data_IF_353543596409
#
_entry.id   IF_353543596409
#
_cell.length_a   1.000
_cell.length_b   1.000
_cell.length_c   1.000
_cell.angle_alpha   90.00
_cell.angle_beta   90.00
_cell.angle_gamma   90.00
#
_symmetry.space_group_name_H-M   'P 1'
#
loop_
_entity.id
_entity.type
_entity.pdbx_description
1 polymer ?
#
# COMPACT_ATOMS: atom_id res chain seq x y z
N UNK A 1 73.01 36.85 -55.85
CA UNK A 1 72.28 36.57 -56.81
C UNK A 1 71.74 35.15 -57.07
N UNK A 2 70.16 34.88 -56.65
CA UNK A 2 70.21 33.78 -57.24
C UNK A 2 68.23 34.18 -57.42
N UNK A 3 68.07 33.99 -58.51
CA UNK A 3 67.12 33.72 -59.16
C UNK A 3 66.18 32.85 -59.13
N UNK A 4 64.88 33.59 -58.42
CA UNK A 4 63.85 33.35 -58.34
C UNK A 4 62.83 32.71 -59.47
N UNK A 5 62.05 31.90 -60.00
CA UNK A 5 61.84 31.26 -61.11
C UNK A 5 59.56 31.65 -61.18
N UNK A 6 59.36 32.06 -61.64
CA UNK A 6 58.13 33.24 -61.56
C UNK A 6 56.63 31.67 -61.90
N UNK A 7 57.06 30.73 -62.07
CA UNK A 7 56.18 29.68 -62.29
C UNK A 7 55.34 29.24 -61.16
N UNK A 8 56.18 29.10 -59.49
CA UNK A 8 55.62 28.36 -58.59
C UNK A 8 54.44 29.60 -58.04
N UNK A 9 54.35 31.04 -58.38
CA UNK A 9 53.47 31.81 -57.93
C UNK A 9 52.13 31.46 -58.53
N UNK A 10 51.97 31.02 -59.86
CA UNK A 10 50.73 31.12 -60.33
C UNK A 10 50.01 29.83 -59.87
N UNK A 11 50.67 28.62 -59.60
CA UNK A 11 49.86 27.41 -59.32
C UNK A 11 49.35 27.59 -57.47
N UNK A 12 50.00 28.45 -56.86
CA UNK A 12 49.20 28.52 -55.46
C UNK A 12 48.07 29.62 -55.21
N UNK A 13 48.00 30.36 -56.31
CA UNK A 13 46.51 31.35 -56.73
C UNK A 13 45.75 30.97 -57.30
N UNK A 14 45.81 29.47 -57.92
CA UNK A 14 44.86 28.94 -58.89
C UNK A 14 44.22 28.14 -57.79
N UNK A 15 44.93 27.22 -56.45
CA UNK A 15 44.17 26.37 -55.70
C UNK A 15 43.63 27.13 -54.97
N UNK A 16 43.93 28.31 -54.04
CA UNK A 16 43.39 29.04 -53.61
C UNK A 16 41.88 29.58 -53.53
N UNK A 17 41.51 29.95 -55.02
CA UNK A 17 40.06 30.26 -55.89
C UNK A 17 39.45 29.53 -55.98
N UNK A 18 39.80 28.26 -56.22
CA UNK A 18 38.42 26.61 -56.10
C UNK A 18 38.20 26.55 -55.23
N UNK A 19 38.83 27.04 -53.58
CA UNK A 19 38.21 26.48 -52.29
C UNK A 19 37.25 27.38 -51.95
N UNK A 20 37.35 28.60 -52.51
CA UNK A 20 36.16 30.15 -52.21
C UNK A 20 34.84 29.74 -52.77
N UNK A 21 34.34 28.76 -53.61
CA UNK A 21 33.08 28.63 -54.67
C UNK A 21 32.48 27.15 -54.40
N UNK A 22 32.78 26.66 -53.80
CA UNK A 22 32.33 25.08 -52.90
C UNK A 22 31.43 25.41 -51.44
N UNK A 23 31.89 26.67 -50.67
CA UNK A 23 31.21 27.07 -49.54
C UNK A 23 29.99 27.10 -49.18
N UNK A 24 29.63 27.58 -50.46
CA UNK A 24 28.06 28.77 -50.11
C UNK A 24 26.91 27.80 -50.06
N UNK A 25 26.63 26.45 -51.47
CA UNK A 25 25.89 25.64 -51.61
C UNK A 25 25.57 24.76 -50.59
N UNK A 26 26.83 23.94 -49.66
CA UNK A 26 26.78 22.57 -48.87
C UNK A 26 26.74 23.08 -47.88
N UNK A 27 27.04 24.30 -47.07
CA UNK A 27 25.92 24.73 -45.78
C UNK A 27 24.79 25.03 -45.55
N UNK A 28 24.48 25.28 -46.57
CA UNK A 28 22.42 25.53 -47.38
C UNK A 28 21.99 24.31 -47.16
N UNK A 29 22.55 23.24 -47.92
CA UNK A 29 21.89 21.61 -48.01
C UNK A 29 21.81 21.00 -46.35
N UNK A 30 23.44 20.85 -45.57
CA UNK A 30 23.26 20.68 -43.73
C UNK A 30 22.13 21.35 -43.28
N UNK A 31 21.71 22.80 -43.33
CA UNK A 31 21.09 23.61 -42.76
C UNK A 31 19.44 22.78 -42.91
N UNK A 32 19.32 22.89 -44.27
CA UNK A 32 17.68 22.35 -44.69
C UNK A 32 17.66 20.94 -44.18
N UNK A 33 18.28 19.92 -44.20
CA UNK A 33 18.36 18.76 -43.85
C UNK A 33 18.44 18.73 -42.23
N UNK A 34 19.22 19.56 -41.54
CA UNK A 34 18.83 19.28 -39.90
C UNK A 34 17.66 19.75 -39.47
N UNK A 35 17.09 21.18 -40.52
CA UNK A 35 15.77 21.82 -40.09
C UNK A 35 14.19 20.59 -40.35
N UNK A 36 14.57 19.84 -41.72
CA UNK A 36 14.04 18.98 -41.89
C UNK A 36 13.78 17.66 -40.49
N UNK A 37 14.76 17.56 -40.13
CA UNK A 37 14.69 16.34 -39.17
C UNK A 37 13.90 17.06 -37.89
N UNK A 38 14.17 18.68 -37.60
CA UNK A 38 13.76 18.75 -36.19
C UNK A 38 12.58 19.13 -36.37
N UNK A 39 11.49 19.40 -37.09
CA UNK A 39 10.21 20.18 -37.93
C UNK A 39 9.72 18.36 -37.56
N UNK A 40 9.96 17.48 -38.26
CA UNK A 40 9.66 16.06 -38.49
C UNK A 40 9.62 14.93 -36.71
N UNK A 41 10.71 15.77 -36.26
CA UNK A 41 10.44 15.48 -34.69
C UNK A 41 9.14 16.64 -33.91
N UNK A 42 9.27 17.56 -34.49
CA UNK A 42 8.62 18.61 -33.19
C UNK A 42 6.70 17.88 -33.75
N UNK A 43 6.69 17.71 -34.88
CA UNK A 43 5.17 17.24 -35.39
C UNK A 43 5.20 15.81 -34.57
N UNK A 44 5.76 15.06 -34.24
CA UNK A 44 6.00 13.77 -34.06
C UNK A 44 5.59 14.40 -32.15
N UNK A 45 5.98 14.85 -31.96
CA UNK A 45 5.89 15.59 -30.57
C UNK A 45 4.32 16.13 -30.14
N UNK A 46 4.08 16.98 -31.34
CA UNK A 46 2.83 17.50 -31.34
C UNK A 46 1.84 16.95 -30.96
N UNK A 47 1.71 15.71 -32.27
CA UNK A 47 0.64 14.18 -32.02
C UNK A 47 0.76 13.69 -30.37
N UNK A 48 1.61 13.28 -30.49
CA UNK A 48 1.60 12.58 -28.97
C UNK A 48 1.36 13.34 -27.93
N UNK A 49 1.61 14.67 -27.49
CA UNK A 49 0.56 15.28 -26.27
C UNK A 49 -0.37 15.79 -26.76
N UNK A 50 -1.23 15.42 -28.57
CA UNK A 50 -2.73 15.46 -28.54
C UNK A 50 -3.21 14.01 -28.19
N UNK A 51 -2.61 13.27 -28.77
CA UNK A 51 -3.19 11.04 -28.32
C UNK A 51 -1.64 10.33 -28.05
N UNK A 52 -1.83 10.43 -26.87
CA UNK A 52 -0.73 9.64 -26.45
C UNK A 52 -1.17 8.45 -26.79
N UNK A 53 -2.20 7.89 -26.88
CA UNK A 53 -2.35 6.41 -27.22
C UNK A 53 -2.08 5.85 -28.72
N UNK A 54 -1.74 6.86 -29.45
CA UNK A 54 -1.73 6.26 -30.75
C UNK A 54 0.65 6.17 -31.12
N UNK A 55 1.21 6.47 -29.68
CA UNK A 55 2.85 6.44 -29.78
C UNK A 55 3.54 5.67 -30.96
N UNK A 56 2.31 4.39 -31.03
CA UNK A 56 3.63 3.70 -32.48
C UNK A 56 3.70 3.95 -33.54
N UNK A 57 2.28 4.28 -34.05
CA UNK A 57 1.93 4.91 -35.18
C UNK A 57 2.61 6.22 -35.10
N UNK A 58 2.70 7.26 -34.85
CA UNK A 58 3.43 8.10 -34.43
C UNK A 58 4.59 7.89 -34.55
N UNK A 59 5.55 6.78 -33.64
CA UNK A 59 7.00 6.32 -34.26
C UNK A 59 7.57 6.16 -35.76
N UNK A 60 6.33 5.19 -35.89
CA UNK A 60 6.81 4.59 -37.09
C UNK A 60 6.25 5.35 -38.02
N UNK A 61 5.37 6.15 -37.98
CA UNK A 61 5.34 7.39 -39.31
C UNK A 61 6.49 8.13 -39.18
N UNK A 62 6.91 8.62 -38.17
CA UNK A 62 8.24 9.78 -37.88
C UNK A 62 9.60 9.07 -38.86
N UNK A 63 9.40 8.11 -38.14
CA UNK A 63 10.48 6.63 -38.88
C UNK A 63 10.95 7.06 -40.12
N UNK A 64 9.47 6.58 -40.76
CA UNK A 64 9.41 6.49 -42.02
C UNK A 64 9.61 8.16 -42.73
N UNK A 65 8.83 8.91 -42.20
CA UNK A 65 9.60 10.92 -42.63
C UNK A 65 10.63 10.93 -42.67
N UNK A 66 11.42 10.82 -41.80
CA UNK A 66 12.79 11.26 -41.63
C UNK A 66 13.68 10.33 -42.49
N UNK A 67 13.19 9.00 -42.77
CA UNK A 67 14.08 8.34 -43.92
C UNK A 67 13.80 8.83 -45.40
N UNK A 68 12.78 9.14 -45.87
CA UNK A 68 11.98 9.96 -47.20
C UNK A 68 12.80 11.03 -46.94
N UNK A 69 13.14 12.08 -45.80
CA UNK A 69 13.80 13.48 -45.23
C UNK A 69 15.49 13.21 -45.87
N UNK A 70 16.13 11.71 -45.94
CA UNK A 70 17.49 11.50 -46.04
C UNK A 70 17.85 11.58 -44.43
N UNK A 71 17.61 11.12 -43.41
CA UNK A 71 17.71 11.34 -42.00
C UNK A 71 17.66 9.46 -41.48
N UNK A 72 18.67 9.24 -41.91
CA UNK A 72 18.56 7.75 -41.36
C UNK A 72 19.01 7.55 -40.50
N UNK A 73 20.16 8.80 -39.52
CA UNK A 73 20.69 8.63 -38.17
C UNK A 73 19.61 8.89 -37.27
N UNK A 74 18.08 9.89 -37.44
CA UNK A 74 17.60 9.95 -37.01
C UNK A 74 16.51 9.21 -36.72
N UNK A 75 16.08 8.45 -37.73
CA UNK A 75 15.36 7.35 -38.37
C UNK A 75 15.70 6.47 -37.40
N UNK A 76 17.03 6.04 -36.62
CA UNK A 76 17.36 4.90 -36.07
C UNK A 76 17.00 5.18 -34.83
N UNK A 77 17.69 6.67 -34.45
CA UNK A 77 17.11 6.81 -32.79
C UNK A 77 15.41 6.80 -33.13
N UNK A 78 14.75 6.88 -33.80
CA UNK A 78 13.68 6.73 -33.44
C UNK A 78 12.89 5.48 -33.17
N UNK A 79 14.12 4.75 -34.54
CA UNK A 79 13.58 3.21 -34.02
C UNK A 79 14.11 2.15 -32.54
N UNK A 80 15.16 3.02 -32.15
CA UNK A 80 15.46 2.77 -30.62
C UNK A 80 14.67 3.03 -29.21
N UNK A 81 13.94 4.37 -29.79
CA UNK A 81 13.02 4.82 -29.13
C UNK A 81 11.75 3.72 -29.04
N UNK A 82 11.25 3.31 -29.91
CA UNK A 82 9.81 2.26 -30.21
C UNK A 82 10.64 0.93 -29.51
N UNK A 83 11.63 0.50 -29.86
CA UNK A 83 12.11 -0.97 -29.12
C UNK A 83 12.14 -0.52 -27.73
N UNK A 84 12.67 0.49 -27.25
CA UNK A 84 12.22 0.37 -25.52
C UNK A 84 11.43 0.92 -24.81
N UNK A 85 10.53 1.61 -25.95
CA UNK A 85 9.01 1.53 -25.24
C UNK A 85 8.47 0.31 -25.44
N UNK A 86 8.46 -0.69 -26.16
CA UNK A 86 7.99 -2.21 -26.24
C UNK A 86 8.41 -2.48 -24.86
N UNK A 87 10.60 -2.69 -24.95
CA UNK A 87 10.69 -3.41 -23.63
C UNK A 87 10.05 -3.10 -22.20
N UNK A 88 9.78 -1.76 -21.91
CA UNK A 88 9.43 -0.93 -20.81
C UNK A 88 7.90 -1.20 -20.91
N UNK A 89 7.17 -1.70 -21.65
CA UNK A 89 5.51 -2.35 -21.69
C UNK A 89 5.07 -3.21 -20.19
N UNK A 90 6.00 -3.76 -19.90
CA UNK A 90 5.77 -4.61 -18.80
C UNK A 90 5.77 -3.26 -17.51
N UNK A 91 6.15 -2.78 -17.57
CA UNK A 91 6.01 -1.46 -16.44
C UNK A 91 4.56 -0.54 -16.32
N UNK A 92 4.12 -0.38 -18.08
CA UNK A 92 2.49 0.78 -17.91
C UNK A 92 1.17 -0.57 -17.29
N UNK A 93 1.51 -1.77 -17.57
CA UNK A 93 0.41 -3.14 -16.64
C UNK A 93 0.60 -2.85 -14.95
N UNK A 94 1.74 -2.18 -14.35
CA UNK A 94 1.54 -2.06 -13.13
C UNK A 94 1.13 -0.65 -12.79
N UNK A 95 0.99 0.13 -14.12
CA UNK A 95 1.08 1.63 -13.44
C UNK A 95 -0.55 2.37 -13.70
N UNK A 96 -1.53 1.38 -14.69
CA UNK A 96 -2.48 1.79 -15.10
C UNK A 96 -2.66 3.18 -15.83
N UNK A 97 -1.86 3.72 -16.53
CA UNK A 97 -1.77 5.31 -17.19
C UNK A 97 -1.13 4.83 -18.28
N UNK A 98 -1.43 5.95 -19.36
CA UNK A 98 -0.68 6.00 -20.38
C UNK A 98 0.71 5.93 -20.18
N UNK A 99 1.35 5.32 -19.53
CA UNK A 99 2.93 5.32 -19.52
C UNK A 99 3.75 5.55 -20.24
N UNK A 100 3.24 4.75 -21.42
CA UNK A 100 4.09 4.39 -22.74
C UNK A 100 4.00 5.60 -24.09
N UNK A 101 2.81 6.50 -23.60
CA UNK A 101 2.67 7.45 -24.50
C UNK A 101 3.55 8.72 -24.29
N UNK A 102 3.44 8.78 -22.88
CA UNK A 102 4.68 10.12 -21.92
C UNK A 102 5.76 9.55 -22.15
N UNK A 103 6.01 8.22 -21.46
CA UNK A 103 7.29 7.74 -22.04
C UNK A 103 7.94 7.95 -23.48
N UNK A 104 7.61 8.13 -24.31
CA UNK A 104 7.77 7.92 -25.97
C UNK A 104 7.88 9.59 -26.00
N UNK A 105 7.24 10.42 -25.65
CA UNK A 105 6.78 11.97 -25.53
C UNK A 105 8.65 12.30 -25.10
N UNK A 106 8.95 11.90 -23.76
CA UNK A 106 9.45 12.45 -23.01
C UNK A 106 11.27 11.59 -23.87
N UNK A 107 11.34 11.11 -24.59
CA UNK A 107 12.44 10.58 -25.37
C UNK A 107 12.44 11.29 -26.54
N UNK A 108 11.37 11.38 -27.16
CA UNK A 108 11.20 12.22 -28.57
C UNK A 108 11.76 13.49 -28.10
N UNK A 109 11.38 14.57 -27.18
CA UNK A 109 11.79 15.80 -26.42
C UNK A 109 13.19 15.64 -26.59
N UNK A 110 14.04 14.24 -26.05
CA UNK A 110 15.71 14.32 -25.65
C UNK A 110 16.12 14.00 -26.80
N UNK A 111 15.66 13.50 -27.45
CA UNK A 111 16.02 13.04 -28.98
C UNK A 111 16.03 14.70 -29.55
N UNK A 112 15.00 15.48 -29.69
CA UNK A 112 15.74 16.85 -29.99
C UNK A 112 16.27 17.82 -29.32
N UNK A 113 16.44 17.58 -28.51
CA UNK A 113 17.32 18.51 -27.47
C UNK A 113 18.64 18.15 -27.46
N UNK A 114 18.90 16.79 -27.67
CA UNK A 114 20.51 16.62 -27.92
C UNK A 114 20.99 17.21 -29.57
N UNK A 115 19.65 17.58 -30.41
CA UNK A 115 19.91 18.20 -31.50
C UNK A 115 20.14 19.50 -31.38
N UNK A 116 19.48 20.38 -30.57
CA UNK A 116 19.11 21.72 -30.58
C UNK A 116 20.10 22.29 -29.28
N UNK A 117 21.04 21.24 -28.52
CA UNK A 117 21.67 21.73 -27.88
C UNK A 117 20.75 21.94 -26.31
N UNK A 118 19.39 22.07 -26.30
CA UNK A 118 18.35 22.31 -25.51
C UNK A 118 18.74 21.19 -23.91
N UNK A 119 18.70 21.38 -22.82
CA UNK A 119 18.23 20.63 -21.86
C UNK A 119 17.29 20.46 -21.67
N UNK A 120 16.04 19.19 -21.49
CA UNK A 120 14.88 18.65 -20.81
C UNK A 120 14.65 18.25 -19.85
N UNK A 121 14.27 18.15 -18.27
CA UNK A 121 13.91 18.14 -17.24
C UNK A 121 14.02 16.79 -17.65
N UNK A 122 14.60 15.76 -16.69
CA UNK A 122 13.41 14.29 -16.48
C UNK A 122 13.14 14.16 -15.15
N UNK A 123 11.64 14.12 -15.28
CA UNK A 123 10.83 14.20 -14.53
C UNK A 123 10.43 12.82 -13.89
N UNK A 124 10.81 12.02 -12.65
CA UNK A 124 10.76 11.33 -12.19
C UNK A 124 9.51 10.47 -12.29
N UNK A 125 8.71 9.15 -12.34
CA UNK A 125 7.48 9.13 -12.02
C UNK A 125 7.77 7.35 -11.44
N UNK A 126 6.55 7.61 -10.70
CA UNK A 126 6.09 6.31 -9.97
C UNK A 126 4.63 5.82 -9.96
N UNK A 127 4.74 4.43 -9.74
CA UNK A 127 3.12 3.99 -9.61
C UNK A 127 2.60 3.60 -8.45
N UNK A 128 1.36 2.93 -7.97
CA UNK A 128 0.86 2.68 -7.21
C UNK A 128 1.98 1.54 -6.60
N UNK A 129 2.04 1.61 -4.67
CA UNK A 129 3.14 0.28 -4.48
C UNK A 129 1.94 -0.83 -4.78
N UNK A 130 2.93 -2.03 -4.88
CA UNK A 130 2.14 -3.46 -4.80
C UNK A 130 3.24 -4.27 -3.85
N UNK A 131 2.83 -4.99 -2.86
CA UNK A 131 1.60 -4.92 -2.65
C UNK A 131 1.08 -3.23 -1.84
N UNK A 132 -0.14 -2.96 -1.66
CA UNK A 132 -0.68 -1.78 -1.66
C UNK A 132 -1.32 -1.97 -0.14
N UNK A 133 -1.23 -2.93 0.61
CA UNK A 133 -1.02 -3.53 1.88
C UNK A 133 0.30 -3.25 2.51
N UNK A 134 0.62 -3.75 3.77
CA UNK A 134 1.77 -4.35 4.48
C UNK A 134 0.37 -5.41 5.67
N UNK A 135 0.57 -6.35 5.79
CA UNK A 135 -0.04 -6.94 6.74
C UNK A 135 0.90 -7.67 8.14
N UNK A 136 0.64 -7.16 9.17
CA UNK A 136 1.29 -7.24 10.12
C UNK A 136 1.03 -8.31 10.81
N UNK A 137 -0.11 -9.03 10.70
CA UNK A 137 -0.68 -10.57 10.76
C UNK A 137 0.30 -11.77 10.59
N UNK A 138 1.29 -11.37 9.22
CA UNK A 138 2.24 -12.19 9.01
C UNK A 138 3.58 -12.09 9.95
N UNK A 139 4.01 -13.28 10.29
CA UNK A 139 5.70 -13.10 10.78
C UNK A 139 6.12 -12.31 9.48
N UNK A 140 7.29 -11.48 10.32
CA UNK A 140 8.59 -10.74 9.47
C UNK A 140 8.53 -10.99 8.17
N UNK A 141 9.46 -12.60 8.31
CA UNK A 141 10.24 -13.29 7.63
C UNK A 141 9.20 -13.76 6.19
N UNK A 142 7.89 -13.59 6.47
CA UNK A 142 6.89 -13.96 5.37
C UNK A 142 6.20 -12.39 4.22
N UNK A 143 6.95 -11.26 5.40
CA UNK A 143 6.24 -10.09 4.53
C UNK A 143 6.47 -10.11 3.44
N UNK A 144 5.77 -9.82 2.40
CA UNK A 144 6.54 -9.91 0.65
C UNK A 144 7.31 -8.13 0.34
N UNK A 145 8.33 -8.05 0.30
CA UNK A 145 8.81 -6.70 0.22
C UNK A 145 7.69 -5.60 -0.95
N UNK A 146 8.04 -4.70 -0.73
CA UNK A 146 6.99 -3.83 -1.60
C UNK A 146 7.58 -2.97 -2.37
N UNK A 147 7.08 -3.35 -3.72
CA UNK A 147 7.68 -2.45 -5.05
C UNK A 147 7.15 -1.70 -5.40
N UNK A 148 7.55 -0.66 -5.77
CA UNK A 148 7.53 0.59 -6.62
C UNK A 148 7.88 0.71 -8.39
N UNK A 149 7.52 0.66 -8.76
CA UNK A 149 7.32 0.84 -10.36
C UNK A 149 7.56 1.87 -10.67
N UNK A 150 8.34 2.78 -11.38
CA UNK A 150 8.02 3.53 -11.99
C UNK A 150 9.44 3.99 -13.34
N UNK A 151 9.94 5.13 -13.54
CA UNK A 151 10.79 5.05 -14.57
C UNK A 151 11.24 6.44 -14.45
N UNK A 152 12.52 6.81 -14.56
CA UNK A 152 13.70 8.05 -14.05
C UNK A 152 13.67 8.14 -12.69
N UNK A 153 13.75 7.28 -12.18
CA UNK A 153 13.25 7.00 -10.33
C UNK A 153 15.28 6.92 -9.50
N UNK A 154 16.36 6.83 -10.87
CA UNK A 154 17.65 7.40 -10.91
C UNK A 154 17.70 8.56 -10.43
N UNK A 155 16.68 9.68 -10.99
CA UNK A 155 17.17 10.98 -11.14
C UNK A 155 16.65 11.85 -9.59
N UNK A 156 15.99 11.27 -9.17
CA UNK A 156 15.12 11.64 -7.73
C UNK A 156 15.42 10.69 -7.06
N UNK A 157 15.60 11.86 -5.55
CA UNK A 157 15.64 10.50 -4.36
C UNK A 157 14.24 10.22 -4.18
N UNK A 158 14.06 9.18 -3.96
CA UNK A 158 12.53 8.37 -2.75
C UNK A 158 12.35 8.98 -1.61
N UNK A 159 11.79 9.16 -0.43
CA UNK A 159 11.94 8.99 0.53
C UNK A 159 10.35 8.14 1.40
N UNK A 160 10.55 7.43 1.90
CA UNK A 160 9.21 6.51 2.75
C UNK A 160 9.21 7.24 4.32
N UNK A 161 8.21 7.29 4.25
CA UNK A 161 7.69 7.70 5.83
C UNK A 161 6.66 6.98 6.49
N UNK A 162 7.16 6.08 7.49
CA UNK A 162 6.10 5.14 8.48
C UNK A 162 5.27 6.30 9.11
N UNK A 163 3.89 6.29 8.81
CA UNK A 163 2.60 7.30 9.64
C UNK A 163 2.14 6.74 10.80
N UNK A 164 2.23 7.37 11.98
CA UNK A 164 1.45 7.19 13.13
C UNK A 164 0.63 8.09 13.37
N UNK A 165 -0.52 7.61 14.56
CA UNK A 165 -1.22 8.98 15.37
C UNK A 165 -0.06 9.84 16.08
N UNK A 166 1.23 9.70 16.36
CA UNK A 166 2.29 10.72 16.94
C UNK A 166 3.10 11.13 15.47
N UNK A 167 3.04 11.27 14.70
CA UNK A 167 3.51 11.69 13.35
C UNK A 167 3.73 10.79 12.47
N UNK A 168 4.91 11.21 11.51
CA UNK A 168 5.60 10.71 10.64
C UNK A 168 7.08 10.50 10.84
N UNK A 169 7.73 9.12 10.58
CA UNK A 169 9.08 8.83 11.04
C UNK A 169 9.39 8.28 9.60
N UNK A 170 10.84 8.88 8.93
CA UNK A 170 11.88 9.01 7.59
C UNK A 170 12.19 7.32 7.99
N UNK A 171 11.74 6.25 7.20
CA UNK A 171 11.99 4.62 6.57
C UNK A 171 12.88 4.84 5.91
N UNK A 172 13.61 5.91 4.84
CA UNK A 172 14.29 5.78 3.64
C UNK A 172 15.54 5.07 3.58
N UNK A 173 15.71 4.54 4.58
CA UNK A 173 16.90 3.49 4.90
C UNK A 173 16.89 2.15 4.65
N UNK A 174 15.05 1.33 4.54
CA UNK A 174 14.93 0.69 4.14
C UNK A 174 14.13 0.45 2.83
N UNK A 175 14.61 1.43 1.98
CA UNK A 175 14.70 1.22 0.55
C UNK A 175 16.15 0.92 -0.27
N UNK A 176 15.63 0.15 -1.56
CA UNK A 176 16.48 0.08 -2.11
C UNK A 176 16.19 0.11 -3.54
N UNK A 177 17.07 1.18 -4.30
CA UNK A 177 17.05 1.10 -5.61
C UNK A 177 17.70 0.68 -6.69
N UNK A 178 16.83 -0.70 -7.18
CA UNK A 178 17.92 -1.57 -7.98
C UNK A 178 18.11 -1.18 -9.57
N UNK A 179 17.32 -0.30 -9.78
CA UNK A 179 17.10 0.14 -11.03
C UNK A 179 16.31 1.52 -11.45
N UNK A 180 16.61 2.13 -12.92
CA UNK A 180 15.72 3.43 -12.64
C UNK A 180 14.43 2.99 -12.71
N UNK A 181 14.05 2.04 -12.56
CA UNK A 181 12.37 1.34 -12.63
C UNK A 181 11.90 0.68 -12.00
N UNK A 182 12.87 0.52 -10.48
CA UNK A 182 12.12 -0.05 -9.61
C UNK A 182 12.86 0.40 -8.48
N UNK A 183 11.46 0.79 -7.28
CA UNK A 183 12.20 0.84 -6.11
C UNK A 183 11.94 -0.32 -4.75
N UNK A 184 12.14 -0.95 -3.79
CA UNK A 184 11.60 -1.74 -3.25
C UNK A 184 11.80 -0.99 -2.01
N UNK A 185 11.25 -1.48 -1.30
CA UNK A 185 10.87 -0.93 0.47
C UNK A 185 10.78 -2.08 1.10
N UNK A 186 12.18 -2.56 1.87
CA UNK A 186 12.16 -4.18 2.73
C UNK A 186 11.16 -3.96 3.70
N UNK A 187 10.14 -4.98 3.83
CA UNK A 187 8.86 -4.94 5.29
C UNK A 187 9.00 -6.29 5.98
N UNK A 188 10.22 -6.94 5.38
CA UNK A 188 10.68 -8.28 6.11
C UNK A 188 11.41 -8.09 7.88
N UNK A 189 12.26 -9.36 7.78
CA UNK A 189 12.76 -9.18 9.13
C UNK A 189 13.77 -7.91 9.54
N UNK A 190 14.52 -7.78 8.81
CA UNK A 190 15.38 -6.42 8.36
C UNK A 190 14.79 -5.27 8.18
N UNK A 191 13.51 -5.26 7.90
CA UNK A 191 12.71 -4.46 7.36
C UNK A 191 12.06 -2.98 7.95
N UNK A 192 11.52 -2.27 7.82
CA UNK A 192 10.69 -1.30 8.24
C UNK A 192 10.56 -1.36 9.52
N UNK A 193 10.79 -0.91 10.70
CA UNK A 193 10.31 -1.13 12.20
C UNK A 193 9.06 -0.75 12.50
N UNK A 194 7.76 -1.37 12.07
CA UNK A 194 6.68 -1.49 12.35
C UNK A 194 6.31 -1.64 13.94
N UNK A 195 5.52 -0.56 14.42
CA UNK A 195 4.82 -0.55 15.49
C UNK A 195 3.29 -0.32 15.82
N UNK A 196 2.70 -0.98 17.12
CA UNK A 196 1.28 -1.07 16.99
C UNK A 196 0.25 0.19 16.83
N UNK A 197 1.25 1.40 15.94
CA UNK A 197 0.01 2.72 16.14
C UNK A 197 0.75 3.22 14.46
N UNK A 198 1.84 2.32 13.65
CA UNK A 198 2.11 2.58 12.02
C UNK A 198 0.43 2.17 11.85
N UNK A 199 -0.09 3.03 10.80
CA UNK A 199 -1.54 2.89 9.76
C UNK A 199 -0.98 2.89 8.06
N UNK A 200 0.28 3.82 8.12
CA UNK A 200 0.25 3.65 6.57
C UNK A 200 1.83 4.33 6.34
N UNK A 201 2.38 3.77 4.86
CA UNK A 201 3.63 4.32 4.74
C UNK A 201 3.71 5.05 3.35
N UNK A 202 4.22 6.14 3.45
CA UNK A 202 3.88 7.03 2.59
C UNK A 202 5.16 7.17 1.27
N UNK A 203 5.21 7.16 0.54
CA UNK A 203 6.46 7.53 -0.75
C UNK A 203 6.59 8.64 -0.86
N UNK A 204 7.40 9.76 -0.90
CA UNK A 204 7.72 11.01 -1.62
C UNK A 204 8.50 11.17 -2.58
N UNK A 205 8.45 11.41 -3.70
CA UNK A 205 9.16 11.65 -4.76
C UNK A 205 8.94 13.52 -4.99
N UNK A 206 10.11 13.99 -5.13
CA UNK A 206 9.60 15.68 -5.58
C UNK A 206 9.08 15.54 -7.31
N UNK A 207 8.67 16.49 -6.93
CA UNK A 207 7.68 16.62 -8.44
C UNK A 207 6.21 15.81 -8.54
N UNK A 208 6.37 14.47 -7.89
CA UNK A 208 5.48 13.60 -7.85
C UNK A 208 4.06 13.71 -6.97
N UNK A 209 2.75 13.38 -7.47
CA UNK A 209 2.47 13.41 -6.10
C UNK A 209 2.69 12.45 -5.39
N UNK A 210 1.68 12.54 -3.81
CA UNK A 210 2.54 11.38 -2.69
C UNK A 210 1.90 10.12 -3.05
N UNK A 211 2.06 8.66 -2.82
CA UNK A 211 1.77 7.52 -2.92
C UNK A 211 1.66 7.05 -1.52
N UNK A 212 0.72 5.82 -1.05
CA UNK A 212 0.81 5.44 0.20
C UNK A 212 0.29 4.08 -0.08
N UNK A 213 0.48 3.00 1.07
CA UNK A 213 -0.30 1.67 1.48
C UNK A 213 -0.62 1.64 2.61
N UNK A 214 -1.66 0.80 3.44
CA UNK A 214 -2.16 0.79 4.20
C UNK A 214 -1.28 -0.83 4.77
N UNK A 215 -0.62 -0.15 5.92
CA UNK A 215 -0.46 -1.29 7.58
C UNK A 215 -1.77 -1.55 8.14
N UNK A 216 -1.94 -2.69 7.86
CA UNK A 216 -2.70 -3.62 8.42
C UNK A 216 -2.44 -4.11 10.15
N UNK A 217 -2.61 -3.88 11.21
CA UNK A 217 -2.40 -4.49 12.52
C UNK A 217 -2.99 -5.57 12.45
N UNK A 218 -2.31 -6.70 13.51
CA UNK A 218 -2.74 -7.38 14.27
C UNK A 218 -3.90 -7.55 14.90
N UNK A 219 -4.91 -8.27 14.89
CA UNK A 219 -6.52 -8.16 15.69
C UNK A 219 -5.50 -8.42 17.26
N UNK A 220 -6.51 -7.29 18.04
CA UNK A 220 -6.14 -7.30 19.54
C UNK A 220 -6.10 -8.53 20.04
N UNK A 221 -5.34 -9.46 20.66
CA UNK A 221 -5.38 -10.58 20.91
C UNK A 221 -6.83 -10.51 22.16
N UNK A 222 -7.57 -11.61 21.81
CA UNK A 222 -8.88 -11.70 23.22
C UNK A 222 -8.47 -11.91 24.36
N UNK A 223 -8.94 -10.46 25.21
CA UNK A 223 -8.75 -10.31 26.85
C UNK A 223 -9.17 -11.60 27.33
N UNK A 224 -8.82 -12.81 28.27
CA UNK A 224 -9.38 -13.61 28.51
C UNK A 224 -10.31 -12.88 29.77
N UNK A 225 -11.83 -12.90 29.24
CA UNK A 225 -12.72 -12.28 30.47
C UNK A 225 -12.69 -13.59 31.52
N UNK A 226 -12.15 -13.10 32.63
CA UNK A 226 -12.31 -13.67 33.91
C UNK A 226 -13.55 -13.15 34.70
N UNK A 227 -14.21 -14.35 34.27
CA UNK A 227 -15.23 -14.47 34.80
C UNK A 227 -15.42 -13.79 36.71
N UNK A 228 -15.90 -13.35 37.47
CA UNK A 228 -15.75 -13.26 38.48
C UNK A 228 -16.52 -14.67 39.37
N UNK A 229 -15.72 -15.81 39.99
CA UNK A 229 -16.90 -16.98 40.62
C UNK A 229 -18.30 -16.20 41.43
N UNK A 230 -18.92 -16.50 40.54
CA UNK A 230 -20.40 -16.54 41.18
C UNK A 230 -20.97 -17.72 41.55
N UNK A 231 -21.04 -17.59 43.13
CA UNK A 231 -21.65 -18.51 44.12
C UNK A 231 -22.99 -18.61 43.62
N UNK A 232 -23.24 -19.12 43.00
CA UNK A 232 -25.28 -19.31 43.14
C UNK A 232 -25.31 -20.26 44.45
N UNK A 233 -26.73 -19.57 45.40
CA UNK A 233 -26.88 -20.13 46.48
C UNK A 233 -28.67 -20.71 46.07
N UNK A 234 -28.59 -22.01 46.02
CA UNK A 234 -30.09 -22.34 45.56
C UNK A 234 -30.88 -22.69 46.93
N UNK A 235 -31.72 -22.03 47.58
CA UNK A 235 -32.40 -22.46 48.78
C UNK A 235 -33.73 -23.13 47.74
N UNK A 236 -34.13 -24.16 48.23
CA UNK A 236 -35.48 -25.39 48.02
C UNK A 236 -35.88 -26.12 48.90
N UNK A 237 -37.30 -25.64 49.54
CA UNK A 237 -38.02 -26.23 50.47
C UNK A 237 -38.91 -26.72 49.74
N UNK A 238 -38.86 -28.37 49.86
CA UNK A 238 -39.84 -29.57 49.56
C UNK A 238 -40.91 -29.89 51.22
N UNK A 239 -42.26 -29.82 50.81
CA UNK A 239 -43.45 -29.87 51.73
C UNK A 239 -43.00 -31.35 51.14
N UNK A 240 -43.09 -32.47 51.84
CA UNK A 240 -43.59 -33.84 52.31
C UNK A 240 -45.31 -33.93 52.29
N UNK A 241 -46.45 -33.62 51.79
CA UNK A 241 -47.35 -33.76 51.86
C UNK A 241 -48.28 -34.82 51.09
N UNK A 242 -47.92 -36.30 51.05
CA UNK A 242 -49.21 -36.89 50.52
C UNK A 242 -49.96 -37.16 50.84
N UNK A 243 -51.16 -36.53 51.12
CA UNK A 243 -52.24 -36.72 51.37
C UNK A 243 -53.08 -37.92 50.53
N UNK A 244 -52.58 -38.93 50.68
CA UNK A 244 -53.28 -40.68 50.32
C UNK A 244 -53.08 -41.24 51.01
N UNK A 245 -54.18 -41.66 52.06
CA UNK A 245 -54.05 -43.12 52.10
C UNK A 245 -53.24 -43.47 53.67
N UNK A 246 -53.63 -42.73 54.83
CA UNK A 246 -53.98 -43.21 55.94
C UNK A 246 -54.42 -43.14 57.28
N UNK A 247 -55.74 -43.26 57.56
CA UNK A 247 -56.33 -42.60 59.03
C UNK A 247 -54.80 -42.88 60.19
N UNK A 248 -53.73 -42.09 60.66
CA UNK A 248 -53.41 -41.84 61.77
C UNK A 248 -53.31 -40.33 62.07
N UNK A 249 -53.92 -40.10 62.96
CA UNK A 249 -54.09 -38.53 63.57
C UNK A 249 -52.23 -37.97 64.40
N UNK A 250 -51.04 -38.15 62.94
CA UNK A 250 -49.58 -37.68 63.59
C UNK A 250 -49.35 -36.66 62.39
N UNK A 251 -49.55 -35.02 62.12
CA UNK A 251 -49.18 -34.31 61.43
C UNK A 251 -47.59 -34.41 61.32
N UNK A 252 -46.83 -35.20 60.76
CA UNK A 252 -45.56 -34.57 60.27
C UNK A 252 -45.27 -33.90 59.31
N UNK A 253 -45.17 -33.01 59.50
CA UNK A 253 -44.52 -31.99 58.89
C UNK A 253 -42.64 -31.75 58.98
N UNK A 254 -42.03 -32.47 57.72
CA UNK A 254 -40.64 -32.56 57.90
C UNK A 254 -40.19 -31.51 56.61
N UNK A 255 -39.42 -30.21 57.42
CA UNK A 255 -38.66 -29.72 56.45
C UNK A 255 -37.58 -29.98 55.85
N UNK A 256 -37.25 -30.51 54.73
CA UNK A 256 -35.36 -30.43 54.31
C UNK A 256 -35.23 -29.37 53.65
N UNK A 257 -34.01 -28.46 54.07
CA UNK A 257 -33.34 -27.80 53.51
C UNK A 257 -31.73 -27.97 53.36
N UNK A 258 -31.46 -27.25 51.93
CA UNK A 258 -30.20 -27.61 51.48
C UNK A 258 -29.47 -26.70 50.83
N UNK A 259 -28.17 -26.63 50.70
CA UNK A 259 -27.68 -25.20 50.14
C UNK A 259 -26.45 -25.67 49.08
N UNK A 260 -25.79 -25.54 47.61
CA UNK A 260 -25.23 -25.52 47.43
C UNK A 260 -24.60 -25.09 46.34
N UNK A 261 -23.18 -24.68 46.53
CA UNK A 261 -22.47 -23.66 45.98
C UNK A 261 -22.01 -24.28 44.63
N UNK A 262 -22.27 -23.58 43.05
CA UNK A 262 -21.78 -24.19 42.38
C UNK A 262 -21.19 -23.11 41.54
N UNK A 263 -20.15 -23.94 40.41
CA UNK A 263 -18.86 -22.56 39.89
C UNK A 263 -20.15 -22.36 38.59
N UNK A 264 -19.79 -21.49 37.94
CA UNK A 264 -20.41 -20.85 36.71
C UNK A 264 -19.30 -22.10 35.74
N UNK A 265 -19.79 -22.66 34.83
CA UNK A 265 -19.66 -23.41 33.61
C UNK A 265 -19.27 -24.68 34.16
N UNK A 266 -19.22 -25.22 35.02
CA UNK A 266 -19.25 -27.14 35.98
C UNK A 266 -20.58 -27.26 35.79
N UNK A 267 -21.17 -28.53 35.64
CA UNK A 267 -22.43 -29.35 36.57
C UNK A 267 -21.41 -29.73 37.63
N UNK A 268 -22.31 -29.93 38.29
CA UNK A 268 -22.87 -30.50 39.72
C UNK A 268 -23.54 -31.11 40.06
N UNK A 269 -23.79 -32.55 40.30
CA UNK A 269 -24.80 -33.22 41.22
C UNK A 269 -25.53 -32.68 42.50
N UNK A 270 -26.55 -32.67 42.34
CA UNK A 270 -26.99 -31.87 43.94
C UNK A 270 -26.82 -33.17 44.80
N UNK A 271 -26.56 -34.16 45.96
CA UNK A 271 -26.40 -34.64 46.77
C UNK A 271 -27.08 -34.18 47.81
N UNK A 272 -28.36 -34.73 48.22
CA UNK A 272 -29.30 -34.45 49.25
C UNK A 272 -28.52 -34.96 50.22
N UNK A 273 -28.22 -34.02 50.88
CA UNK A 273 -27.55 -34.62 53.02
C UNK A 273 -28.23 -35.44 53.51
N UNK A 274 -28.55 -36.58 54.52
CA UNK A 274 -28.81 -37.00 54.76
C UNK A 274 -30.06 -36.35 55.79
N UNK A 275 -31.59 -36.53 55.71
CA UNK A 275 -32.29 -35.63 56.13
C UNK A 275 -32.31 -35.78 57.91
N UNK A 276 -31.87 -34.84 58.25
CA UNK A 276 -31.85 -35.24 60.06
C UNK A 276 -33.77 -34.69 60.36
N UNK A 277 -34.61 -36.12 60.45
CA UNK A 277 -36.04 -35.85 60.95
C UNK A 277 -36.06 -35.70 61.76
N UNK A 278 -35.48 -33.56 62.63
CA UNK A 278 -35.69 -33.83 63.85
C UNK A 278 -37.29 -33.76 64.41
N UNK A 279 -38.12 -34.82 65.18
CA UNK A 279 -39.44 -34.87 65.52
C UNK A 279 -39.30 -33.84 66.66
N UNK A 280 -39.92 -32.46 65.82
CA UNK A 280 -40.64 -31.81 67.19
C UNK A 280 -42.11 -32.33 67.96
N UNK A 281 -41.53 -32.82 69.12
CA UNK A 281 -42.55 -33.34 69.96
C UNK A 281 -43.46 -31.70 70.32
N UNK A 282 -44.62 -32.26 69.63
CA UNK A 282 -45.99 -31.60 70.56
C UNK A 282 -45.88 -31.33 72.24
N UNK A 283 -45.41 -30.59 72.64
CA UNK A 283 -45.50 -30.30 74.17
C UNK A 283 -46.64 -29.10 73.98
N UNK A 284 -47.52 -30.00 74.60
CA UNK A 284 -49.32 -29.46 74.46
C UNK A 284 -49.22 -28.50 76.04
N UNK A 285 -48.77 -27.08 75.61
CA UNK A 285 -48.62 -26.40 76.95
C UNK A 285 -50.57 -25.53 76.71
N UNK A 286 -51.07 -26.16 77.75
CA UNK A 286 -52.70 -25.74 78.34
C UNK A 286 -52.25 -24.64 78.57
N UNK A 287 -52.34 -23.26 78.19
CA UNK A 287 -52.35 -21.90 78.46
C UNK A 287 -53.65 -21.34 79.59
N UNK A 288 -53.47 -21.11 80.49
CA UNK A 288 -54.89 -20.90 80.95
C UNK A 288 -55.27 -19.51 80.97
N UNK A 289 -56.68 -19.68 81.06
CA UNK A 289 -57.64 -18.85 80.59
C UNK A 289 -57.78 -17.21 81.97
N UNK A 290 -56.81 -16.38 81.36
CA UNK A 290 -56.34 -14.98 82.30
C UNK A 290 -57.77 -13.91 81.67
N UNK A 291 -58.76 -14.25 82.82
CA UNK A 291 -59.70 -12.83 82.62
C UNK A 291 -59.21 -11.54 82.59
N UNK A 292 -59.25 -10.43 81.87
CA UNK A 292 -59.01 -8.96 82.20
C UNK A 292 -60.38 -8.31 81.59
N UNK A 293 -60.55 -7.53 82.29
CA UNK A 293 -61.71 -6.54 82.49
C UNK A 293 -61.99 -5.32 81.74
N UNK A 294 -62.78 -4.77 81.45
CA UNK A 294 -63.12 -3.34 80.64
C UNK A 294 -62.76 -2.03 81.37
N UNK A 295 -62.15 -1.24 80.17
CA UNK A 295 -61.78 -0.27 80.72
C UNK A 295 -61.51 0.70 79.90
N UNK A 296 -61.00 1.96 79.29
CA UNK A 296 -61.92 2.76 79.38
C UNK A 296 -61.54 4.18 78.29
N UNK A 297 -62.55 4.81 77.74
CA UNK A 297 -62.40 5.67 76.78
C UNK A 297 -61.25 6.70 77.52
N UNK A 298 -61.16 7.42 76.27
CA UNK A 298 -61.11 8.66 75.93
C UNK A 298 -60.41 9.25 74.80
#
# INVERSE_FOLDING_TARGET
MTARSPRLAALLAGLTLAASLTGCGLKQEIVNTRDTGLDTLNTAIQQLEQQSSMWREVLEKTKTDLIAAGQSTLANEVSNIAARALSDAGIEARCYTDFLGDRTLTMLRRLRAKITGETVPVTPVFCNPTPNVVDLNLAPERRPAVEIAGYNLSTSVVKAYAVSASGRVDVSTHLSNPSEFLVTLNTGTNGVPFNATTSKIEFVLSGAPMRSLTVVQPAPKPVPITYPKRTLRIEGTFDLNDDELVASDEDKHGKISGSVQVAAGTSSAFKWGTASATRCRATSTSTPRSTRSPGRSR
#
